data_IF_727452415841
#
_entry.id   IF_727452415841
#
_cell.length_a   1.000
_cell.length_b   1.000
_cell.length_c   1.000
_cell.angle_alpha   90.00
_cell.angle_beta   90.00
_cell.angle_gamma   90.00
#
_symmetry.space_group_name_H-M   'P 1'
#
loop_
_entity.id
_entity.type
_entity.pdbx_description
1 polymer ?
#
# COMPACT_ATOMS: atom_id res chain seq x y z
N UNK A 1 -7.30 18.76 6.81
CA UNK A 1 -7.88 18.18 5.71
C UNK A 1 -6.76 17.86 4.87
N UNK A 2 -6.01 19.34 4.58
CA UNK A 2 -4.37 18.71 4.07
C UNK A 2 -3.45 17.96 4.75
N UNK A 3 -3.43 17.94 5.77
CA UNK A 3 -2.69 17.19 6.08
C UNK A 3 -2.85 15.80 6.50
N UNK A 4 -4.01 14.77 6.40
CA UNK A 4 -4.20 13.77 6.06
C UNK A 4 -3.88 13.45 4.88
N UNK A 5 -4.17 14.33 3.74
CA UNK A 5 -4.21 13.79 2.41
C UNK A 5 -2.44 13.98 2.12
N UNK A 6 -2.01 14.54 2.76
CA UNK A 6 -0.49 14.48 2.92
C UNK A 6 0.49 13.54 3.48
N UNK A 7 -0.39 12.77 4.74
CA UNK A 7 0.31 11.87 5.69
C UNK A 7 -0.14 10.43 4.49
N UNK A 8 -1.41 10.35 4.00
CA UNK A 8 -1.84 9.23 3.23
C UNK A 8 -1.04 8.94 2.01
N UNK A 9 -0.31 10.21 1.27
CA UNK A 9 0.65 9.93 0.50
C UNK A 9 1.62 9.39 0.66
N UNK A 10 2.35 10.20 1.52
CA UNK A 10 3.74 9.72 1.91
C UNK A 10 3.84 8.27 2.65
N UNK A 11 2.67 7.37 3.32
CA UNK A 11 2.46 6.28 3.91
C UNK A 11 1.99 5.55 2.59
N UNK A 12 1.43 5.97 1.38
CA UNK A 12 1.36 5.28 0.17
C UNK A 12 2.69 5.07 -0.36
N UNK A 13 3.41 5.85 -0.21
CA UNK A 13 4.55 6.23 -1.25
C UNK A 13 5.72 5.38 -0.19
N UNK A 14 5.78 5.02 0.95
CA UNK A 14 6.46 4.40 2.28
C UNK A 14 6.28 2.96 1.28
N UNK A 15 4.62 2.64 1.39
CA UNK A 15 4.51 1.28 1.07
C UNK A 15 5.29 0.57 -0.81
N UNK A 16 4.90 1.71 -1.45
CA UNK A 16 5.72 1.81 -2.80
C UNK A 16 7.42 1.58 -2.76
N UNK A 17 8.22 2.20 -1.72
CA UNK A 17 9.37 1.96 -1.76
C UNK A 17 9.72 0.70 -0.91
N UNK A 18 9.03 0.46 0.12
CA UNK A 18 9.00 -1.26 0.98
C UNK A 18 8.82 -2.32 -0.21
N UNK A 19 7.82 -1.92 -0.93
CA UNK A 19 7.51 -3.15 -1.78
C UNK A 19 8.96 -3.31 -2.19
N UNK A 20 9.20 -2.05 -3.15
CA UNK A 20 10.36 -1.86 -4.20
C UNK A 20 11.22 -3.01 -3.55
N UNK A 21 11.71 -2.41 -2.25
CA UNK A 21 12.81 -3.08 -1.44
C UNK A 21 12.93 -4.28 -1.57
N UNK A 22 11.53 -5.12 -0.78
CA UNK A 22 11.06 -6.03 -0.65
C UNK A 22 11.86 -7.15 -1.78
N UNK A 23 11.62 -6.47 -3.52
CA UNK A 23 11.12 -7.14 -4.73
C UNK A 23 12.65 -7.15 -4.45
N UNK A 24 13.55 -5.98 -4.45
CA UNK A 24 15.33 -6.48 -4.73
C UNK A 24 16.00 -7.44 -3.63
N UNK A 25 15.33 -7.35 -2.88
CA UNK A 25 15.86 -8.02 -1.32
C UNK A 25 16.14 -9.76 -1.98
N UNK A 26 15.27 -10.28 -3.14
CA UNK A 26 14.78 -11.35 -3.13
C UNK A 26 16.23 -11.65 -3.60
N UNK A 27 16.95 -10.76 -4.67
CA UNK A 27 18.18 -11.14 -5.13
C UNK A 27 19.28 -11.78 -4.49
N UNK A 28 19.25 -11.72 -3.23
CA UNK A 28 20.01 -11.44 -1.79
C UNK A 28 19.61 -13.29 -1.21
N UNK A 29 18.24 -13.49 -1.90
CA UNK A 29 18.41 -14.91 -1.52
C UNK A 29 18.51 -16.17 -2.30
N UNK A 30 19.76 -15.81 -2.98
CA UNK A 30 20.29 -17.32 -3.72
C UNK A 30 20.37 -18.45 -3.47
N UNK A 31 20.28 -18.75 -1.69
CA UNK A 31 20.77 -19.65 -1.06
C UNK A 31 18.69 -20.59 -0.88
N UNK A 32 18.21 -19.98 -0.88
CA UNK A 32 16.73 -19.75 -0.69
C UNK A 32 16.04 -21.04 -2.01
N UNK A 33 15.24 -21.56 -1.60
CA UNK A 33 14.58 -22.30 -2.71
C UNK A 33 13.87 -21.75 -3.74
N UNK A 34 13.40 -21.80 -5.56
CA UNK A 34 13.13 -20.76 -6.45
C UNK A 34 11.69 -20.68 -5.96
N UNK A 35 10.36 -21.33 -5.16
CA UNK A 35 9.21 -21.19 -4.99
C UNK A 35 9.17 -19.67 -3.50
N UNK A 36 10.26 -20.32 -3.19
CA UNK A 36 10.27 -19.09 -1.82
C UNK A 36 10.55 -17.91 -2.50
N UNK A 37 11.61 -17.77 -3.40
CA UNK A 37 12.06 -16.51 -4.15
C UNK A 37 10.75 -15.94 -4.51
N UNK A 38 9.88 -16.91 -5.52
CA UNK A 38 8.92 -16.36 -6.26
C UNK A 38 7.96 -15.72 -5.42
N UNK A 39 7.73 -16.39 -4.05
CA UNK A 39 6.43 -16.08 -3.50
C UNK A 39 6.85 -14.39 -2.50
N UNK A 40 8.21 -14.83 -2.50
CA UNK A 40 8.84 -13.23 -1.55
C UNK A 40 8.81 -12.19 -2.74
N UNK A 41 9.45 -12.49 -4.26
CA UNK A 41 9.13 -11.48 -4.96
C UNK A 41 7.42 -10.60 -5.12
N UNK A 42 6.91 -11.71 -5.44
CA UNK A 42 5.01 -11.51 -5.36
C UNK A 42 4.54 -11.08 -4.36
N UNK A 43 4.95 -10.86 -3.07
CA UNK A 43 4.57 -9.89 -1.68
C UNK A 43 5.13 -8.81 -1.93
N UNK A 44 6.77 -8.20 -2.65
CA UNK A 44 6.54 -6.84 -2.57
C UNK A 44 5.99 -6.31 -4.08
N UNK A 45 5.74 -7.20 -4.56
CA UNK A 45 5.20 -6.55 -6.19
C UNK A 45 3.70 -6.02 -5.21
N UNK A 46 2.79 -7.13 -5.00
CA UNK A 46 1.32 -6.51 -4.50
C UNK A 46 1.85 -5.49 -3.43
N UNK A 47 3.05 -5.19 -2.96
CA UNK A 47 2.73 -4.10 -1.81
C UNK A 47 3.10 -2.96 -2.45
N UNK A 48 4.07 -3.33 -3.36
CA UNK A 48 4.13 -1.50 -4.42
C UNK A 48 2.96 -1.23 -5.38
N UNK A 49 2.02 -2.52 -6.21
CA UNK A 49 0.90 -2.12 -6.53
C UNK A 49 -0.35 -1.61 -5.47
N UNK A 50 -0.30 -1.98 -4.48
CA UNK A 50 -1.59 -1.37 -3.66
C UNK A 50 -1.19 -0.45 -3.07
N UNK A 51 0.22 0.04 -2.81
CA UNK A 51 0.76 1.49 -2.31
C UNK A 51 0.44 2.42 -3.69
N UNK A 52 0.92 2.10 -5.32
CA UNK A 52 0.26 2.73 -6.05
C UNK A 52 -0.87 3.32 -6.25
N UNK A 53 -2.07 1.94 -6.13
CA UNK A 53 -3.40 2.02 -5.65
C UNK A 53 -3.90 3.19 -4.85
N UNK A 54 -3.10 3.00 -3.24
CA UNK A 54 -3.90 4.40 -2.60
C UNK A 54 -3.14 6.05 -2.99
N UNK A 55 -2.37 6.07 -3.95
CA UNK A 55 -1.88 7.49 -4.25
C UNK A 55 -2.91 7.54 -5.75
N UNK A 56 -3.74 6.81 -6.38
CA UNK A 56 -4.54 6.80 -7.14
C UNK A 56 -5.85 6.80 -6.49
N UNK A 57 -6.35 6.18 -5.51
CA UNK A 57 -7.34 6.51 -4.57
C UNK A 57 -7.44 7.75 -3.93
N UNK A 58 -5.87 8.66 -3.69
CA UNK A 58 -6.16 9.80 -3.24
C UNK A 58 -6.31 11.03 -3.97
N UNK A 59 -6.12 10.71 -5.45
CA UNK A 59 -6.10 11.36 -6.25
C UNK A 59 -7.43 11.52 -6.77
N UNK A 60 -8.11 9.96 -6.99
CA UNK A 60 -9.49 10.26 -7.71
C UNK A 60 -10.60 9.55 -7.35
N UNK A 61 -10.89 9.31 -6.20
CA UNK A 61 -11.37 8.46 -4.77
C UNK A 61 -12.42 9.12 -4.94
N UNK A 62 -12.58 10.77 -4.41
CA UNK A 62 -13.50 11.36 -4.99
C UNK A 62 -15.29 11.50 -6.02
N UNK A 63 -14.08 10.94 -7.53
CA UNK A 63 -14.81 10.58 -8.07
C UNK A 63 -15.24 9.17 -8.78
N UNK A 64 -14.74 8.55 -8.37
CA UNK A 64 -14.79 6.69 -8.48
C UNK A 64 -15.09 6.37 -7.30
N UNK A 65 -16.28 5.35 -7.42
CA UNK A 65 -16.72 4.59 -6.30
C UNK A 65 -16.08 3.24 -6.37
N UNK A 66 -16.16 3.04 -7.83
CA UNK A 66 -14.91 1.51 -7.66
C UNK A 66 -13.79 1.37 -7.74
N UNK A 67 -13.10 2.46 -7.44
CA UNK A 67 -11.42 2.92 -7.24
C UNK A 67 -11.72 2.42 -5.72
N UNK A 68 -12.58 3.53 -4.78
CA UNK A 68 -13.08 3.25 -2.97
C UNK A 68 -12.86 2.24 -3.32
N UNK A 69 -13.58 1.06 -3.37
CA UNK A 69 -14.05 -0.52 -3.15
C UNK A 69 -12.88 -1.32 -2.99
N UNK A 70 -12.15 -1.19 -4.51
CA UNK A 70 -11.19 -1.72 -4.77
C UNK A 70 -9.88 -1.35 -4.22
N UNK A 71 -9.71 -0.67 -3.75
CA UNK A 71 -9.28 0.13 -2.85
C UNK A 71 -8.71 -0.34 -1.48
N UNK A 72 -9.93 0.10 -0.70
CA UNK A 72 -9.94 -0.63 0.43
C UNK A 72 -9.95 -1.68 0.57
N UNK A 73 -10.34 -2.71 -0.29
CA UNK A 73 -10.34 -4.29 -0.26
C UNK A 73 -8.89 -4.96 -0.39
N UNK A 74 -8.11 -3.82 -1.01
CA UNK A 74 -6.69 -4.05 -1.66
C UNK A 74 -5.49 -3.91 -0.17
N UNK A 75 -6.15 -3.20 0.38
CA UNK A 75 -5.52 -2.66 1.49
C UNK A 75 -5.32 -3.69 2.52
N UNK A 76 -7.34 -4.32 2.95
CA UNK A 76 -7.57 -5.17 3.72
C UNK A 76 -6.80 -6.56 3.24
N UNK A 77 -7.10 -6.78 2.82
CA UNK A 77 -6.43 -8.22 1.85
C UNK A 77 -5.09 -7.84 2.13
N UNK A 78 -4.16 -7.38 1.66
CA UNK A 78 -2.57 -7.09 2.46
C UNK A 78 -2.19 -7.01 3.94
N UNK A 79 -3.38 -6.36 4.36
CA UNK A 79 -3.17 -6.39 6.28
C UNK A 79 -3.16 -7.77 6.63
N UNK A 80 -4.08 -8.34 6.58
CA UNK A 80 -4.08 -9.76 6.52
C UNK A 80 -3.05 -10.76 5.79
N UNK A 81 -2.66 -10.61 5.05
CA UNK A 81 -1.81 -10.88 4.20
C UNK A 81 -0.20 -11.17 5.06
N UNK A 82 -0.27 -9.79 5.21
CA UNK A 82 1.49 -9.33 6.18
C UNK A 82 1.35 -9.79 7.24
N UNK A 83 -0.08 -10.02 8.28
CA UNK A 83 -0.34 -10.18 9.89
C UNK A 83 -0.38 -12.26 9.68
N UNK A 84 -0.82 -12.77 8.70
CA UNK A 84 -0.60 -14.22 8.33
C UNK A 84 0.93 -14.27 8.28
N UNK A 85 1.38 -13.55 7.04
CA UNK A 85 2.99 -14.12 6.69
C UNK A 85 3.90 -13.67 7.97
N UNK A 86 3.94 -12.95 7.80
CA UNK A 86 4.49 -11.90 9.45
C UNK A 86 4.28 -13.47 10.70
N UNK A 87 3.37 -14.41 11.17
CA UNK A 87 3.68 -15.30 11.95
C UNK A 87 3.58 -16.71 11.33
N UNK A 88 3.88 -16.62 9.93
CA UNK A 88 4.34 -18.08 9.16
C UNK A 88 5.99 -17.63 8.87
N UNK A 89 6.26 -16.70 9.22
CA UNK A 89 7.97 -16.74 8.66
C UNK A 89 8.25 -15.80 9.83
N UNK A 90 9.86 -16.21 9.91
CA UNK A 90 10.89 -16.27 10.96
C UNK A 90 11.74 -14.30 10.78
N UNK A 91 10.90 -13.35 10.15
CA UNK A 91 10.83 -12.11 10.68
C UNK A 91 11.11 -11.70 11.39
N UNK A 92 11.65 -10.69 11.46
CA UNK A 92 12.02 -10.10 12.62
C UNK A 92 10.69 -9.13 13.08
N UNK A 93 10.70 -8.86 14.48
CA UNK A 93 9.38 -8.22 15.39
C UNK A 93 9.12 -6.57 14.38
N UNK A 94 10.56 -6.18 14.08
CA UNK A 94 10.54 -4.66 13.57
C UNK A 94 10.09 -4.76 12.51
N UNK A 95 10.47 -5.84 11.48
CA UNK A 95 9.81 -5.84 10.39
C UNK A 95 8.27 -5.76 10.17
N UNK A 96 7.80 -6.72 10.72
CA UNK A 96 6.67 -7.49 10.92
C UNK A 96 5.79 -5.79 11.82
N UNK A 97 6.23 -5.36 12.95
CA UNK A 97 5.51 -3.61 13.04
C UNK A 97 5.54 -2.91 11.72
N UNK A 98 6.88 -3.02 11.05
CA UNK A 98 6.79 -1.30 9.90
C UNK A 98 5.70 -2.04 9.05
N UNK A 99 5.68 -2.88 8.53
CA UNK A 99 4.94 -3.70 7.63
C UNK A 99 3.30 -3.04 8.12
N UNK A 100 2.77 -3.98 9.15
CA UNK A 100 1.96 -4.02 9.71
C UNK A 100 1.12 -2.37 10.08
N UNK A 101 2.04 -1.38 10.39
CA UNK A 101 1.96 0.09 10.67
C UNK A 101 1.43 0.60 9.44
N UNK A 102 2.31 0.93 7.96
CA UNK A 102 2.08 1.09 6.97
C UNK A 102 1.25 1.13 6.25
N UNK A 103 0.92 -0.30 6.34
CA UNK A 103 -0.30 -0.79 5.71
C UNK A 103 -1.50 -0.49 6.57
N UNK A 104 -1.55 -0.90 8.01
CA UNK A 104 -2.77 -0.67 8.57
C UNK A 104 -2.92 0.90 8.62
N UNK A 105 -2.06 1.94 8.50
CA UNK A 105 -2.33 3.38 8.41
C UNK A 105 -3.00 3.47 7.08
N UNK A 106 -2.36 3.30 5.88
CA UNK A 106 -3.18 3.15 4.71
C UNK A 106 -4.75 3.05 4.52
N UNK A 107 -4.74 1.42 5.09
CA UNK A 107 -6.21 1.32 5.05
C UNK A 107 -6.74 1.87 5.88
N UNK A 108 -6.63 2.68 7.28
CA UNK A 108 -7.31 3.30 7.59
C UNK A 108 -7.32 4.86 7.23
N UNK A 109 -7.12 5.03 6.33
CA UNK A 109 -7.11 6.23 5.62
C UNK A 109 -7.34 6.46 4.27
N UNK A 110 -7.84 4.70 3.52
CA UNK A 110 -8.34 4.21 2.52
C UNK A 110 -10.29 4.52 3.00
N UNK A 111 -10.34 4.74 4.07
CA UNK A 111 -11.76 5.10 4.66
C UNK A 111 -12.24 6.08 5.20
N UNK A 112 -11.25 7.29 5.19
CA UNK A 112 -11.49 8.54 5.34
C UNK A 112 -11.22 9.40 4.55
N UNK A 113 -12.95 10.49 4.35
CA UNK A 113 -12.76 11.11 3.28
C UNK A 113 -12.39 12.10 2.92
N UNK A 114 -11.34 12.71 4.04
CA UNK A 114 -10.68 14.07 4.16
C UNK A 114 -9.18 13.63 3.90
N UNK A 115 -9.06 12.17 3.92
CA UNK A 115 -7.39 11.38 3.40
C UNK A 115 -7.38 11.85 1.88
N UNK A 116 -8.69 11.54 1.24
CA UNK A 116 -9.00 11.26 -0.58
C UNK A 116 -9.39 12.26 -1.36
N UNK A 117 -9.78 13.26 -0.24
CA UNK A 117 -10.53 14.42 -0.87
C UNK A 117 -9.60 15.67 -1.60
N UNK A 118 -8.35 15.44 -2.70
CA UNK A 118 -7.56 16.21 -3.53
C UNK A 118 -8.51 16.56 -4.57
N UNK A 119 -8.75 18.43 -4.09
CA UNK A 119 -9.12 19.16 -5.02
C UNK A 119 -8.40 19.19 -6.81
N UNK A 120 -9.20 18.28 -7.36
CA UNK A 120 -8.67 18.57 -9.23
C UNK A 120 -8.68 20.33 -9.09
N UNK A 121 -8.03 21.13 -9.64
CA UNK A 121 -8.58 22.78 -9.90
C UNK A 121 -9.67 22.18 -11.08
N UNK A 122 -10.66 22.63 -10.79
CA UNK A 122 -11.76 22.67 -11.76
C UNK A 122 -11.75 22.65 -12.66
N UNK A 123 -11.72 21.86 -14.18
CA UNK A 123 -11.30 21.95 -15.78
C UNK A 123 -11.91 23.33 -15.83
N UNK A 124 -10.77 24.18 -16.77
CA UNK A 124 -11.83 24.92 -17.42
C UNK A 124 -12.28 25.28 -18.63
N UNK A 125 -13.56 25.20 -18.06
CA UNK A 125 -14.84 25.31 -18.70
C UNK A 125 -16.25 24.58 -18.24
N UNK A 126 -16.06 24.21 -16.81
CA UNK A 126 -17.39 24.14 -16.04
C UNK A 126 -17.93 25.27 -15.29
N UNK A 127 -17.68 26.43 -16.61
CA UNK A 127 -18.45 28.02 -15.70
C UNK A 127 -19.97 28.15 -16.78
#
# INVERSE_FOLDING_TARGET
MRTLSIFYAAVSWGIVVLGSLHMLSTLRLLNSTPVFQLWFFGAGMAMAFVGALNLLHRAYGSSALGLRVVCSGANILLLCFAVVAGWLTSSSWLERAVIVALVGSATILSFLPSAWNGRFPAQPGEA
#
